data_IF_198964450799
#
_entry.id   IF_198964450799
#
_cell.length_a   1.000
_cell.length_b   1.000
_cell.length_c   1.000
_cell.angle_alpha   90.00
_cell.angle_beta   90.00
_cell.angle_gamma   90.00
#
_symmetry.space_group_name_H-M   'P 1'
#
loop_
_entity.id
_entity.type
_entity.pdbx_description
1 polymer ?
#
# COMPACT_ATOMS: atom_id res chain seq x y z
N UNK A 1 5.16 9.26 -6.01
CA UNK A 1 4.47 10.15 -4.79
C UNK A 1 4.10 8.85 -4.09
N UNK A 2 4.50 9.10 -2.76
CA UNK A 2 4.33 8.02 -1.68
C UNK A 2 4.90 8.37 -0.32
N UNK A 3 4.52 7.61 0.95
CA UNK A 3 5.15 7.79 1.80
C UNK A 3 6.12 6.18 2.04
N UNK A 4 7.43 7.22 2.86
CA UNK A 4 8.80 5.86 3.31
C UNK A 4 9.14 6.11 4.66
N UNK A 5 9.55 5.72 5.35
CA UNK A 5 9.89 5.34 6.45
C UNK A 5 10.52 4.14 6.92
N UNK A 6 11.81 4.34 8.10
CA UNK A 6 12.49 2.81 8.59
C UNK A 6 11.23 3.12 9.85
N UNK A 7 10.93 1.31 9.45
CA UNK A 7 9.86 0.35 10.47
C UNK A 7 9.64 0.81 11.50
N UNK A 8 11.49 1.26 12.69
CA UNK A 8 11.46 1.63 13.91
C UNK A 8 11.06 3.13 14.15
N UNK A 9 10.94 3.64 13.21
CA UNK A 9 10.57 5.09 13.04
C UNK A 9 9.58 5.29 13.21
N UNK A 10 8.35 4.37 12.71
CA UNK A 10 7.14 4.14 12.36
C UNK A 10 6.38 3.84 13.38
N UNK A 11 7.36 2.35 13.85
CA UNK A 11 6.70 1.73 15.59
C UNK A 11 8.02 1.41 16.82
N UNK A 12 7.63 1.46 17.93
CA UNK A 12 8.06 0.85 18.78
C UNK A 12 8.33 -0.57 19.14
N UNK A 13 7.46 -0.92 18.63
CA UNK A 13 7.21 -2.53 18.43
C UNK A 13 7.19 -3.29 17.44
N UNK A 14 7.97 -4.43 17.11
CA UNK A 14 7.37 -4.79 15.87
C UNK A 14 6.55 -5.05 15.10
N UNK A 15 6.07 -4.62 14.06
CA UNK A 15 5.09 -4.34 13.23
C UNK A 15 4.27 -6.50 12.75
N UNK A 16 3.65 -6.94 13.14
CA UNK A 16 3.01 -8.15 12.57
C UNK A 16 1.68 -8.26 11.51
N UNK A 17 1.06 -7.74 12.02
CA UNK A 17 -0.04 -6.66 10.94
C UNK A 17 -0.24 -5.54 10.99
N UNK A 18 -0.43 -5.43 9.81
CA UNK A 18 -1.01 -3.74 9.29
C UNK A 18 -2.19 -3.79 8.20
N UNK A 19 -3.21 -2.91 8.96
CA UNK A 19 -4.56 -2.65 8.01
C UNK A 19 -4.31 -1.17 6.97
N UNK A 20 -4.27 -1.64 5.97
CA UNK A 20 -4.04 -0.63 4.51
C UNK A 20 -5.62 -0.31 4.33
N UNK A 21 -6.38 1.26 4.06
CA UNK A 21 -7.18 1.55 3.85
C UNK A 21 -7.19 2.54 2.45
N UNK A 22 -8.09 3.27 2.08
CA UNK A 22 -8.29 4.52 1.12
C UNK A 22 -9.47 4.85 0.94
N UNK A 23 -9.75 5.97 0.28
CA UNK A 23 -10.62 5.83 -0.86
C UNK A 23 -10.56 5.77 -1.94
N UNK A 24 -11.18 5.26 -2.82
CA UNK A 24 -10.29 5.21 -4.45
C UNK A 24 -11.63 5.68 -5.36
N UNK A 25 -11.19 6.23 -6.47
CA UNK A 25 -11.95 6.88 -7.45
C UNK A 25 -11.11 6.25 -8.82
N UNK A 26 -12.26 5.47 -9.08
CA UNK A 26 -11.99 5.46 -10.89
C UNK A 26 -12.98 5.58 -11.73
N UNK A 27 -12.22 6.47 -12.63
CA UNK A 27 -12.80 6.55 -13.61
C UNK A 27 -13.51 5.40 -14.87
N UNK A 28 -12.86 4.45 -14.91
CA UNK A 28 -13.23 3.42 -15.74
C UNK A 28 -12.23 2.04 -15.24
N UNK A 29 -12.96 1.04 -16.32
CA UNK A 29 -11.84 -0.01 -16.18
C UNK A 29 -10.40 -0.03 -16.63
N UNK A 30 -10.17 0.80 -17.26
CA UNK A 30 -8.70 0.67 -17.80
C UNK A 30 -8.20 1.63 -16.44
N UNK A 31 -7.99 2.42 -15.53
CA UNK A 31 -7.62 3.13 -14.56
C UNK A 31 -7.12 2.01 -13.79
N UNK A 32 -6.32 1.15 -14.48
CA UNK A 32 -5.76 0.03 -13.73
C UNK A 32 -4.78 0.47 -12.25
N UNK A 33 -4.91 0.44 -11.46
CA UNK A 33 -3.50 0.47 -10.32
C UNK A 33 -3.51 -0.62 -8.99
N UNK A 34 -3.00 -0.05 -8.24
CA UNK A 34 -2.43 -1.01 -6.79
C UNK A 34 -1.44 -0.05 -5.99
N UNK A 35 -1.89 0.29 -4.69
CA UNK A 35 -2.18 0.93 -3.44
C UNK A 35 -0.92 -0.22 -3.01
N UNK A 36 0.48 -0.03 -2.97
CA UNK A 36 1.59 -1.07 -2.44
C UNK A 36 1.75 -0.64 -1.15
N UNK A 37 2.10 -1.89 -0.10
CA UNK A 37 3.40 -1.72 0.66
C UNK A 37 4.22 -2.84 0.59
N UNK A 38 5.23 -1.97 0.79
CA UNK A 38 6.73 -2.82 0.55
C UNK A 38 7.45 -2.85 1.99
N UNK A 39 7.92 -3.55 1.94
CA UNK A 39 9.31 -3.85 3.23
C UNK A 39 11.04 -3.67 2.31
N UNK A 40 12.17 -3.03 2.14
CA UNK A 40 13.06 -2.80 1.38
C UNK A 40 13.87 -2.91 2.08
N UNK A 41 15.74 -3.42 2.07
CA UNK A 41 16.42 -2.83 2.86
C UNK A 41 17.07 -1.36 2.24
N UNK A 42 17.39 -0.78 3.13
CA UNK A 42 17.32 0.94 2.83
C UNK A 42 18.74 1.49 1.73
N UNK A 43 19.35 0.46 1.74
CA UNK A 43 21.15 0.99 1.44
C UNK A 43 20.81 0.37 -0.14
N UNK A 44 20.61 -1.08 -0.46
CA UNK A 44 20.34 -1.68 -1.79
C UNK A 44 19.38 -1.69 -2.56
N UNK A 45 18.28 -0.96 -1.73
CA UNK A 45 16.96 -1.33 -2.35
C UNK A 45 16.01 -2.18 -2.45
N UNK A 46 16.84 -3.53 -2.21
CA UNK A 46 16.21 -5.06 -2.31
C UNK A 46 14.95 -5.38 -1.61
N UNK A 47 13.90 -5.55 -2.04
CA UNK A 47 12.90 -5.82 -1.88
C UNK A 47 12.62 -6.96 -0.81
N UNK A 48 12.14 -6.95 0.32
CA UNK A 48 11.89 -7.84 1.62
C UNK A 48 10.73 -8.74 1.54
N UNK A 49 10.40 -7.52 1.36
CA UNK A 49 8.11 -7.89 0.97
C UNK A 49 7.78 -7.14 0.64
N UNK A 50 6.51 -7.82 -0.50
CA UNK A 50 5.62 -6.77 -0.86
C UNK A 50 4.39 -7.04 -1.12
N UNK A 51 3.33 -6.43 -0.81
CA UNK A 51 1.91 -6.51 -0.68
C UNK A 51 1.04 -5.53 -1.05
N UNK A 52 -0.27 -5.37 -1.09
CA UNK A 52 -0.94 -3.92 -1.52
C UNK A 52 -2.15 -4.81 -1.81
N UNK A 53 -3.28 -3.55 -2.59
CA UNK A 53 -4.45 -4.02 -3.05
C UNK A 53 -4.34 -3.24 -4.49
N UNK A 54 -4.53 -4.30 -5.20
CA UNK A 54 -5.24 -4.15 -6.54
C UNK A 54 -6.45 -3.82 -6.86
N UNK A 55 -6.83 -2.27 -7.23
CA UNK A 55 -7.63 -1.57 -6.97
C UNK A 55 -8.92 -2.00 -7.98
N UNK A 56 -8.38 -2.72 -8.94
CA UNK A 56 -9.33 -3.20 -10.27
C UNK A 56 -9.73 -4.52 -9.26
N UNK A 57 -9.20 -5.05 -8.57
CA UNK A 57 -10.33 -5.96 -7.72
C UNK A 57 -11.44 -6.04 -6.89
N UNK A 58 -10.72 -4.38 -6.22
CA UNK A 58 -12.08 -4.40 -5.28
C UNK A 58 -12.53 -3.32 -6.04
N UNK A 59 -13.14 -2.43 -6.74
CA UNK A 59 -13.64 -1.04 -7.08
C UNK A 59 -13.99 -1.85 -8.36
N UNK A 60 -15.16 -2.15 -7.97
CA UNK A 60 -16.08 -2.51 -9.22
C UNK A 60 -17.21 -1.75 -9.69
N UNK A 61 -17.50 -0.50 -9.34
CA UNK A 61 -18.32 0.64 -9.58
C UNK A 61 -17.37 1.53 -10.11
N UNK A 62 -17.85 2.49 -11.04
CA UNK A 62 -16.77 3.59 -11.86
C UNK A 62 -17.21 4.46 -11.50
N UNK A 63 -16.46 6.04 -11.86
CA UNK A 63 -16.59 7.10 -11.26
C UNK A 63 -17.62 7.72 -9.82
N UNK A 64 -17.34 6.85 -8.77
CA UNK A 64 -17.49 7.15 -7.78
C UNK A 64 -16.34 7.20 -6.92
N UNK A 65 -16.37 7.05 -5.39
CA UNK A 65 -15.65 6.74 -4.71
C UNK A 65 -16.14 6.05 -4.15
N UNK A 66 -15.06 4.86 -3.95
CA UNK A 66 -15.07 3.00 -3.31
C UNK A 66 -14.29 3.24 -1.70
N UNK A 67 -14.36 3.19 -0.76
CA UNK A 67 -13.64 2.56 0.29
C UNK A 67 -13.02 1.23 0.18
N UNK A 68 -11.81 1.14 0.26
CA UNK A 68 -11.15 -0.51 -0.07
C UNK A 68 -9.89 -0.48 0.92
N UNK A 69 -10.12 -1.59 1.82
CA UNK A 69 -9.54 -2.12 2.92
C UNK A 69 -8.80 -3.32 2.57
N UNK A 70 -7.30 -3.95 3.35
CA UNK A 70 -6.80 -5.23 3.52
C UNK A 70 -5.83 -4.96 4.18
N UNK A 71 -6.21 -6.47 5.19
CA UNK A 71 -5.20 -6.75 6.17
C UNK A 71 -3.48 -7.31 5.38
N UNK A 72 -2.73 -6.92 6.06
CA UNK A 72 -1.35 -7.51 5.55
C UNK A 72 -0.95 -8.00 6.52
N UNK A 73 -0.33 -9.19 6.34
CA UNK A 73 0.26 -10.23 7.31
C UNK A 73 1.81 -9.55 7.04
N UNK A 74 2.87 -9.31 7.85
CA UNK A 74 3.83 -9.11 7.30
C UNK A 74 4.82 -10.46 8.07
N UNK A 75 6.31 -10.60 7.32
CA UNK A 75 6.84 -11.72 7.63
C UNK A 75 8.05 -11.32 9.05
N UNK A 76 7.91 -12.87 9.93
CA UNK A 76 9.12 -12.40 10.74
C UNK A 76 10.20 -11.93 10.40
N UNK A 77 11.09 -12.15 8.89
CA UNK A 77 12.08 -12.01 9.27
C UNK A 77 12.37 -9.96 8.92
N UNK A 78 11.45 -9.45 8.51
CA UNK A 78 11.56 -7.97 8.85
C UNK A 78 11.75 -7.35 10.12
N UNK A 79 13.13 -6.21 9.89
CA UNK A 79 13.89 -5.65 11.28
C UNK A 79 13.49 -4.29 11.12
N UNK A 80 13.76 -3.96 12.27
CA UNK A 80 13.65 -2.23 12.41
C UNK A 80 14.20 -0.92 11.72
N UNK A 81 15.08 -1.84 11.29
CA UNK A 81 16.53 -0.94 10.11
C UNK A 81 16.13 -1.26 8.53
N UNK A 82 14.55 -1.65 8.58
CA UNK A 82 14.27 -1.84 6.70
C UNK A 82 13.41 -0.77 6.43
N UNK A 83 13.48 -0.03 5.58
CA UNK A 83 11.91 0.73 4.99
C UNK A 83 10.96 0.22 4.85
N UNK A 84 9.78 0.60 5.16
CA UNK A 84 8.48 0.44 5.04
C UNK A 84 8.00 1.51 4.00
N UNK A 85 7.46 1.72 2.65
CA UNK A 85 6.94 2.42 1.76
C UNK A 85 5.63 2.09 1.52
N UNK A 86 4.78 2.69 1.65
CA UNK A 86 3.50 2.93 0.91
C UNK A 86 3.53 4.07 -0.06
N UNK A 87 2.84 3.18 -1.60
CA UNK A 87 3.10 4.10 -2.95
C UNK A 87 1.92 3.42 -4.04
N UNK A 88 1.57 4.01 -4.70
CA UNK A 88 0.76 4.28 -5.80
C UNK A 88 1.48 3.58 -6.99
N UNK A 89 0.94 2.54 -7.59
CA UNK A 89 1.78 1.84 -8.51
C UNK A 89 0.37 2.10 -9.64
N UNK A 90 1.12 2.00 -11.01
CA UNK A 90 0.11 2.30 -12.27
C UNK A 90 0.22 1.51 -13.36
N UNK A 91 1.74 0.70 -13.32
CA UNK A 91 1.98 -0.28 -14.96
C UNK A 91 0.54 -0.54 -15.51
N UNK A 92 0.69 -0.33 -16.88
CA UNK A 92 0.00 -0.30 -17.92
C UNK A 92 -1.41 0.32 -17.97
N UNK A 93 -1.61 1.44 -16.96
CA UNK A 93 -3.01 2.11 -17.12
C UNK A 93 -3.07 3.50 -18.04
N UNK A 94 -3.81 3.44 -19.10
CA UNK A 94 -4.22 4.22 -19.92
C UNK A 94 -4.94 5.48 -19.13
N UNK A 95 -6.08 5.38 -18.18
CA UNK A 95 -6.94 6.57 -17.45
C UNK A 95 -6.57 6.56 -16.25
N UNK A 96 -6.25 7.78 -15.49
CA UNK A 96 -6.38 8.29 -14.16
C UNK A 96 -6.74 7.16 -12.69
N UNK A 97 -6.01 7.14 -11.95
CA UNK A 97 -6.68 6.61 -10.65
C UNK A 97 -6.25 8.16 -9.36
N UNK A 98 -7.78 8.13 -9.16
CA UNK A 98 -7.45 9.48 -8.21
C UNK A 98 -7.91 7.89 -6.56
N UNK A 99 -7.03 8.92 -5.86
CA UNK A 99 -6.57 8.18 -4.11
C UNK A 99 -6.61 9.41 -3.24
N UNK A 100 -7.55 8.84 -1.87
CA UNK A 100 -7.89 9.93 -0.88
C UNK A 100 -7.92 9.16 0.40
N UNK A 101 -7.66 9.87 1.59
CA UNK A 101 -7.35 9.28 3.05
C UNK A 101 -6.93 7.93 2.94
N UNK A 102 -5.48 7.85 2.41
CA UNK A 102 -4.95 6.96 3.13
C UNK A 102 -4.78 6.59 4.15
N UNK A 103 -4.87 5.31 5.21
CA UNK A 103 -4.53 5.06 6.16
C UNK A 103 -3.74 4.21 6.47
N UNK A 104 -2.92 3.96 7.54
CA UNK A 104 -1.94 2.58 7.58
C UNK A 104 -2.02 2.77 9.18
N UNK A 105 -2.69 1.59 9.49
CA UNK A 105 -3.27 0.98 10.90
C UNK A 105 -2.60 -0.43 11.51
N UNK A 106 -1.88 -0.25 12.64
CA UNK A 106 -1.51 -1.47 13.50
C UNK A 106 -2.56 -2.32 13.72
N UNK A 107 -2.51 -3.66 13.07
CA UNK A 107 -3.60 -4.56 13.28
C UNK A 107 -3.39 -5.27 15.01
N UNK A 108 -4.10 -5.77 15.50
CA UNK A 108 -4.25 -6.62 16.88
C UNK A 108 -3.87 -7.98 16.37
#
# INVERSE_FOLDING_TARGET
>A
MGYSNLLGKVSPSKLRKITLQAWVYLPSAKSQARLGVQVSDPVSGQEVFGDGITLTDQVKEYKKWVEVSKEITLPENITATQLLKVFLWRASASDAAYMDDIRLTIAE
#
